data_IF_035184586294
#
_entry.id   IF_035184586294
#
_cell.length_a   1.000
_cell.length_b   1.000
_cell.length_c   1.000
_cell.angle_alpha   90.00
_cell.angle_beta   90.00
_cell.angle_gamma   90.00
#
_symmetry.space_group_name_H-M   'P 1'
#
loop_
_entity.id
_entity.type
_entity.pdbx_description
1 polymer ?
#
# COMPACT_ATOMS: atom_id res chain seq x y z
N UNK A 1 -67.16 2.74 27.86
CA UNK A 1 -66.44 3.37 28.17
C UNK A 1 -64.68 3.37 27.94
N UNK A 2 -64.96 4.34 27.34
CA UNK A 2 -62.97 5.20 27.00
C UNK A 2 -62.19 4.27 26.73
N UNK A 3 -62.13 4.16 25.38
CA UNK A 3 -60.94 3.62 24.43
C UNK A 3 -60.20 4.86 23.52
N UNK A 4 -59.41 5.69 24.24
CA UNK A 4 -58.77 6.86 23.19
C UNK A 4 -57.68 6.27 22.96
N UNK A 5 -57.69 6.81 21.58
CA UNK A 5 -56.93 7.37 20.43
C UNK A 5 -55.18 7.20 20.95
N UNK A 6 -55.08 6.73 19.89
CA UNK A 6 -53.15 6.50 19.52
C UNK A 6 -53.11 6.59 18.35
N UNK A 7 -52.75 7.57 17.39
CA UNK A 7 -52.86 7.79 15.95
C UNK A 7 -50.80 8.00 16.27
N UNK A 8 -50.46 7.54 15.62
CA UNK A 8 -49.35 7.43 15.65
C UNK A 8 -48.64 8.64 14.52
N UNK A 9 -47.97 9.80 14.80
CA UNK A 9 -47.64 10.98 13.48
C UNK A 9 -46.52 10.44 12.56
N UNK A 10 -47.33 9.91 11.29
CA UNK A 10 -46.39 9.33 10.50
C UNK A 10 -46.08 11.00 9.75
N UNK A 11 -44.95 11.30 10.20
CA UNK A 11 -44.08 12.30 9.80
C UNK A 11 -43.84 11.95 8.45
N UNK A 12 -44.26 12.52 7.30
CA UNK A 12 -43.95 12.26 5.81
C UNK A 12 -42.80 13.36 6.22
N UNK A 13 -41.76 11.97 5.87
CA UNK A 13 -40.64 13.12 5.62
C UNK A 13 -39.98 13.33 4.28
N UNK A 14 -41.18 14.57 3.05
CA UNK A 14 -40.83 14.63 2.14
C UNK A 14 -39.31 14.91 1.84
N UNK A 15 -38.40 13.84 1.20
CA UNK A 15 -37.65 13.72 0.68
C UNK A 15 -37.44 14.68 -0.61
N UNK A 16 -36.89 16.08 -0.18
CA UNK A 16 -36.82 16.88 -1.88
C UNK A 16 -35.99 16.37 -2.44
N UNK A 17 -36.75 15.66 -3.88
CA UNK A 17 -35.73 15.28 -4.90
C UNK A 17 -35.15 16.00 -5.06
N UNK A 18 -35.24 17.41 -5.21
CA UNK A 18 -34.22 18.67 -5.63
C UNK A 18 -32.97 18.87 -5.05
N UNK A 19 -32.78 17.50 -3.26
CA UNK A 19 -31.36 17.44 -2.90
C UNK A 19 -30.35 16.76 -3.65
N UNK A 20 -30.90 15.93 -4.91
CA UNK A 20 -30.22 14.66 -4.94
C UNK A 20 -29.91 14.53 -6.51
N UNK A 21 -29.72 16.57 -6.95
CA UNK A 21 -29.06 17.07 -8.12
C UNK A 21 -27.53 17.94 -7.48
N UNK A 22 -27.57 17.86 -6.10
CA UNK A 22 -25.90 18.40 -5.51
C UNK A 22 -25.36 17.23 -5.18
N UNK A 23 -25.04 15.57 -5.88
CA UNK A 23 -24.42 14.53 -5.90
C UNK A 23 -22.71 15.63 -6.33
N UNK A 24 -21.81 15.54 -5.80
CA UNK A 24 -20.28 16.23 -6.70
C UNK A 24 -20.16 15.41 -7.60
N UNK A 25 -20.11 16.47 -8.88
CA UNK A 25 -19.92 15.85 -9.86
C UNK A 25 -18.47 14.68 -9.57
N UNK A 26 -18.52 13.62 -11.10
CA UNK A 26 -18.01 12.99 -10.91
C UNK A 26 -16.32 12.93 -10.56
N UNK A 27 -15.64 14.68 -10.95
CA UNK A 27 -14.48 14.84 -10.66
C UNK A 27 -14.19 15.06 -9.71
N UNK A 28 -15.31 16.06 -9.06
CA UNK A 28 -15.07 16.08 -7.31
C UNK A 28 -14.67 15.28 -6.54
N UNK A 29 -15.66 13.95 -6.41
CA UNK A 29 -15.26 12.56 -5.74
C UNK A 29 -14.08 12.14 -6.69
N UNK A 30 -13.36 11.86 -7.55
CA UNK A 30 -12.01 11.58 -8.36
C UNK A 30 -10.88 12.72 -6.90
N UNK A 31 -11.42 13.53 -7.13
CA UNK A 31 -10.23 14.32 -6.72
C UNK A 31 -10.07 14.27 -5.23
N UNK A 32 -11.22 14.50 -4.41
CA UNK A 32 -11.46 13.76 -2.92
C UNK A 32 -10.53 12.57 -2.96
N UNK A 33 -10.66 11.13 -3.42
CA UNK A 33 -10.14 9.87 -3.54
C UNK A 33 -8.83 9.98 -3.94
N UNK A 34 -7.97 10.85 -5.02
CA UNK A 34 -6.96 11.33 -5.27
C UNK A 34 -6.17 11.50 -3.59
N UNK A 35 -6.82 12.82 -2.85
CA UNK A 35 -6.25 13.60 -1.79
C UNK A 35 -6.37 12.04 -0.68
N UNK A 36 -7.32 11.12 -0.26
CA UNK A 36 -7.15 9.91 0.39
C UNK A 36 -5.91 8.94 0.06
N UNK A 37 -5.67 9.25 -0.65
CA UNK A 37 -4.64 8.27 -1.29
C UNK A 37 -3.02 8.47 -0.73
N UNK A 38 -3.03 10.05 -0.97
CA UNK A 38 -2.05 10.64 -0.55
C UNK A 38 -1.88 10.64 1.27
N UNK A 39 -2.86 11.53 1.36
CA UNK A 39 -3.15 11.52 2.99
C UNK A 39 -3.04 10.13 3.71
N UNK A 40 -3.69 8.83 3.17
CA UNK A 40 -2.98 7.27 3.98
C UNK A 40 -1.51 7.25 3.37
N UNK A 41 -1.15 7.76 2.59
CA UNK A 41 -0.13 6.90 2.61
C UNK A 41 1.06 7.89 3.13
N UNK A 42 1.04 9.08 3.44
CA UNK A 42 1.97 10.04 4.28
C UNK A 42 1.48 9.82 5.60
N UNK A 43 0.23 9.24 6.26
CA UNK A 43 0.05 8.73 7.58
C UNK A 43 0.87 7.20 7.79
N UNK A 44 1.00 6.17 6.75
CA UNK A 44 1.54 5.20 7.13
C UNK A 44 2.77 5.28 7.22
N UNK A 45 3.17 6.45 6.27
CA UNK A 45 4.86 6.90 6.47
C UNK A 45 5.21 6.87 8.14
N UNK A 46 4.19 8.18 8.72
CA UNK A 46 4.35 8.61 9.88
C UNK A 46 4.25 7.28 11.19
N UNK A 47 2.76 6.30 11.19
CA UNK A 47 2.70 5.25 11.34
C UNK A 47 4.08 4.07 10.97
N UNK A 48 5.05 3.82 10.38
CA UNK A 48 6.34 3.05 10.06
C UNK A 48 7.24 3.99 10.98
N UNK A 49 7.31 5.14 11.55
CA UNK A 49 8.30 5.89 11.95
C UNK A 49 8.00 5.13 13.26
N UNK A 50 6.34 5.47 13.98
CA UNK A 50 6.17 5.15 14.85
C UNK A 50 6.18 4.01 15.37
N UNK A 51 6.46 2.51 14.34
CA UNK A 51 6.22 1.33 14.39
C UNK A 51 5.42 0.31 15.13
N UNK A 52 3.81 1.20 14.36
CA UNK A 52 2.77 0.83 13.91
C UNK A 52 1.90 0.33 13.25
N UNK A 53 2.82 -1.45 12.78
CA UNK A 53 3.07 -2.01 11.77
C UNK A 53 1.52 -2.20 11.00
N UNK A 54 0.70 -2.67 11.97
CA UNK A 54 -0.58 -3.38 11.83
C UNK A 54 -1.41 -2.37 11.73
N UNK A 55 -1.36 -0.45 12.14
CA UNK A 55 -1.90 0.40 11.45
C UNK A 55 -1.60 0.64 9.73
N UNK A 56 -0.22 0.38 9.43
CA UNK A 56 0.41 0.53 8.00
C UNK A 56 -0.36 -0.58 7.79
N UNK A 57 -0.78 -1.91 7.66
CA UNK A 57 -0.85 -2.81 6.73
C UNK A 57 -2.49 -2.39 6.82
N UNK A 58 -3.42 -2.09 7.49
CA UNK A 58 -4.58 -1.42 7.61
C UNK A 58 -4.94 -0.97 6.49
N UNK A 59 -4.45 1.03 7.01
CA UNK A 59 -4.17 1.34 5.87
C UNK A 59 -4.46 1.77 4.39
N UNK A 60 -2.85 0.79 3.89
CA UNK A 60 -2.87 0.78 2.88
C UNK A 60 -3.38 -0.40 2.22
N UNK A 61 -4.00 -1.23 2.80
CA UNK A 61 -4.95 -2.17 2.17
C UNK A 61 -6.07 -1.70 1.83
N UNK A 62 -6.94 -0.08 2.31
CA UNK A 62 -8.02 0.07 1.70
C UNK A 62 -7.06 1.16 0.45
N UNK A 63 -6.15 1.42 0.03
CA UNK A 63 -5.53 1.96 -0.94
C UNK A 63 -5.28 1.02 -2.09
N UNK A 64 -4.33 0.11 -1.48
CA UNK A 64 -4.37 -0.89 -2.41
C UNK A 64 -5.26 -2.32 -3.08
N UNK A 65 -7.01 -1.82 -2.42
CA UNK A 65 -7.96 -2.80 -3.30
C UNK A 65 -8.72 -1.50 -3.72
N UNK A 66 -8.38 -0.58 -3.90
CA UNK A 66 -8.99 0.27 -4.60
C UNK A 66 -8.99 0.34 -6.08
N UNK A 67 -9.78 0.19 -7.49
CA UNK A 67 -9.36 -0.12 -8.33
C UNK A 67 -8.89 1.32 -9.26
N UNK A 68 -9.34 2.23 -8.83
CA UNK A 68 -8.73 3.78 -9.39
C UNK A 68 -7.33 4.41 -8.47
N UNK A 69 -6.83 3.82 -7.98
CA UNK A 69 -5.88 4.34 -7.55
C UNK A 69 -4.57 4.25 -8.24
N UNK A 70 -4.31 5.65 -8.56
CA UNK A 70 -2.79 6.20 -9.66
C UNK A 70 -1.41 4.95 -8.93
N UNK A 71 -0.67 4.83 -9.94
CA UNK A 71 0.34 3.82 -9.89
C UNK A 71 1.29 4.11 -9.16
N UNK A 72 1.42 5.68 -8.67
CA UNK A 72 2.61 6.11 -7.96
C UNK A 72 1.72 6.08 -6.53
N UNK A 73 0.62 6.07 -6.42
CA UNK A 73 0.58 5.89 -5.13
C UNK A 73 0.31 4.41 -4.63
N UNK A 74 0.04 3.59 -5.66
CA UNK A 74 0.03 2.15 -5.75
C UNK A 74 1.35 1.69 -5.02
N UNK A 75 2.52 2.16 -5.80
CA UNK A 75 4.00 1.55 -5.81
C UNK A 75 3.95 1.83 -4.15
N UNK A 76 4.31 3.11 -3.65
CA UNK A 76 3.96 3.86 -2.54
C UNK A 76 3.42 3.14 -1.20
N UNK A 77 2.17 2.65 -1.69
CA UNK A 77 0.98 1.63 -0.56
C UNK A 77 1.83 0.30 -0.45
N UNK A 78 2.29 -0.49 -1.70
CA UNK A 78 2.96 -1.75 -1.45
C UNK A 78 4.34 -1.41 -0.91
N UNK A 79 5.09 -0.30 -1.12
CA UNK A 79 6.32 -0.53 -0.99
C UNK A 79 6.12 -0.35 0.89
N UNK A 80 5.35 0.54 1.21
CA UNK A 80 5.01 0.66 2.61
C UNK A 80 4.47 -0.27 3.61
N UNK A 81 3.63 -0.76 3.03
CA UNK A 81 2.73 -1.93 3.40
C UNK A 81 3.65 -3.79 3.67
N UNK A 82 4.58 -3.58 2.64
CA UNK A 82 5.61 -4.77 2.44
C UNK A 82 6.43 -4.61 3.26
N UNK A 83 7.22 -3.26 3.69
CA UNK A 83 7.65 -2.82 4.47
C UNK A 83 7.38 -3.51 6.56
N UNK A 84 6.06 -2.93 6.73
CA UNK A 84 5.14 -3.43 7.32
C UNK A 84 5.17 -4.73 7.53
N UNK A 85 4.56 -5.46 6.56
CA UNK A 85 5.09 -7.29 6.74
C UNK A 85 6.38 -7.63 7.34
N UNK A 86 7.50 -6.75 6.06
CA UNK A 86 9.01 -7.42 6.28
C UNK A 86 9.55 -7.00 7.92
N UNK A 87 8.79 -6.05 8.30
CA UNK A 87 9.31 -5.30 10.10
C UNK A 87 8.77 -6.41 11.00
N UNK A 88 7.58 -7.24 10.35
CA UNK A 88 6.83 -8.10 11.48
C UNK A 88 6.98 -9.80 11.09
N UNK A 89 7.89 -9.80 10.35
CA UNK A 89 7.77 -11.14 10.14
C UNK A 89 7.76 -12.11 9.16
N UNK A 90 6.10 -11.49 8.54
CA UNK A 90 4.99 -11.89 7.24
C UNK A 90 5.93 -11.48 6.05
N UNK A 91 6.95 -12.54 6.46
CA UNK A 91 7.69 -12.42 4.64
C UNK A 91 6.98 -12.79 3.67
N UNK A 92 5.69 -13.50 3.12
CA UNK A 92 5.61 -14.31 2.46
C UNK A 92 4.54 -12.84 1.88
N UNK A 93 4.16 -12.31 2.78
CA UNK A 93 2.86 -11.30 2.48
C UNK A 93 3.72 -9.86 1.57
N UNK A 94 5.02 -9.81 2.41
CA UNK A 94 5.81 -8.67 2.00
C UNK A 94 6.37 -9.05 0.49
N UNK A 95 7.05 -10.07 0.94
CA UNK A 95 7.10 -10.58 -1.17
C UNK A 95 6.54 -10.07 -1.82
N UNK A 96 5.21 -10.98 -1.95
CA UNK A 96 3.64 -10.36 -2.80
C UNK A 96 4.04 -8.89 -3.18
N UNK A 97 4.07 -8.15 -2.18
CA UNK A 97 3.81 -7.00 -2.21
C UNK A 97 4.73 -5.87 -2.79
N UNK A 98 5.98 -6.21 -2.44
CA UNK A 98 7.60 -6.09 -3.28
C UNK A 98 6.97 -6.72 -5.02
N UNK A 99 6.75 -7.92 -4.88
CA UNK A 99 6.82 -8.44 -5.94
C UNK A 99 5.71 -7.94 -7.11
N UNK A 100 4.50 -7.63 -6.43
CA UNK A 100 3.70 -6.60 -7.29
C UNK A 100 4.15 -5.78 -8.09
N UNK A 101 4.68 -4.54 -6.72
CA UNK A 101 5.52 -3.21 -6.93
C UNK A 101 6.28 -3.32 -8.41
N UNK A 102 7.27 -4.41 -8.64
CA UNK A 102 8.40 -4.71 -9.56
C UNK A 102 7.44 -4.74 -10.87
N UNK A 103 6.13 -5.32 -11.26
CA UNK A 103 5.44 -5.58 -12.18
C UNK A 103 4.70 -4.10 -12.78
N UNK A 104 4.89 -3.35 -12.05
CA UNK A 104 4.94 -1.39 -12.46
C UNK A 104 5.71 -0.52 -12.65
N UNK A 105 5.92 -0.02 -13.94
CA UNK A 105 6.89 0.07 -14.58
C UNK A 105 8.00 1.33 -13.54
N UNK A 106 7.18 2.19 -12.71
CA UNK A 106 7.74 3.02 -11.50
C UNK A 106 8.27 2.54 -10.62
N UNK A 107 8.25 0.98 -10.35
CA UNK A 107 9.07 0.27 -9.04
C UNK A 107 9.81 -0.29 -10.01
N UNK A 108 10.75 -0.09 -10.85
CA UNK A 108 11.69 -0.73 -11.39
C UNK A 108 13.19 0.35 -10.63
N UNK A 109 13.41 -0.38 -9.69
CA UNK A 109 14.43 0.07 -8.28
C UNK A 109 15.12 -0.96 -8.00
N UNK A 110 16.36 -0.60 -7.78
CA UNK A 110 17.34 -1.28 -7.58
C UNK A 110 17.33 -1.84 -5.58
N UNK A 111 16.47 -1.03 -4.89
CA UNK A 111 16.05 -0.94 -3.49
C UNK A 111 15.19 -2.41 -3.29
N UNK A 112 14.27 -2.04 -3.83
CA UNK A 112 12.99 -3.32 -4.08
C UNK A 112 13.43 -4.33 -4.17
N UNK A 113 14.48 -4.57 -5.28
CA UNK A 113 15.49 -6.03 -5.90
C UNK A 113 16.27 -6.64 -4.52
N UNK A 114 17.09 -5.11 -3.91
CA UNK A 114 17.77 -5.66 -2.88
C UNK A 114 17.25 -5.95 -1.61
N UNK A 115 15.84 -5.74 -1.44
CA UNK A 115 14.96 -6.46 -0.03
C UNK A 115 14.72 -7.82 -0.07
N UNK A 116 13.79 -8.00 -1.27
CA UNK A 116 13.96 -9.48 -2.02
C UNK A 116 14.52 -10.42 -2.27
N UNK A 117 16.30 -9.89 -2.15
CA UNK A 117 17.15 -11.15 -2.58
C UNK A 117 17.47 -11.04 -0.74
N UNK A 118 16.95 -10.36 -0.30
CA UNK A 118 17.71 -10.29 2.00
C UNK A 118 16.27 -10.97 2.01
N UNK A 119 15.28 -11.28 1.49
CA UNK A 119 14.37 -11.96 1.65
C UNK A 119 14.16 -13.30 1.12
N UNK A 120 14.59 -13.66 0.17
CA UNK A 120 14.64 -14.86 -0.24
C UNK A 120 15.60 -15.77 0.51
N UNK A 121 16.93 -15.34 0.54
CA UNK A 121 18.08 -15.37 1.79
C UNK A 121 17.50 -15.94 3.18
N UNK A 122 16.19 -15.52 3.50
CA UNK A 122 15.57 -15.29 4.75
C UNK A 122 14.78 -16.70 4.42
N UNK A 123 14.22 -16.59 3.31
CA UNK A 123 13.30 -18.35 3.16
C UNK A 123 14.14 -19.08 2.47
N UNK A 124 15.50 -19.23 2.77
CA UNK A 124 16.37 -20.21 2.16
C UNK A 124 16.52 -20.48 1.00
N UNK A 125 15.97 -19.36 -0.27
CA UNK A 125 16.00 -19.47 -1.49
C UNK A 125 17.26 -18.66 -2.27
N UNK A 126 18.64 -19.46 -1.76
CA UNK A 126 19.55 -18.53 -2.37
C UNK A 126 19.59 -18.17 -3.78
N UNK A 127 19.50 -19.32 -4.61
CA UNK A 127 19.27 -19.00 -6.33
C UNK A 127 18.71 -17.63 -6.40
N UNK A 128 17.65 -17.98 -6.13
CA UNK A 128 15.85 -16.98 -6.45
C UNK A 128 16.95 -15.25 -6.00
N UNK A 129 17.45 -15.40 -4.59
CA UNK A 129 17.95 -14.21 -4.07
C UNK A 129 19.32 -13.97 -4.91
N UNK A 130 19.98 -14.64 -5.40
CA UNK A 130 21.26 -14.34 -6.31
C UNK A 130 20.48 -13.84 -7.52
N UNK A 131 19.23 -13.84 -7.99
CA UNK A 131 18.81 -13.56 -9.19
C UNK A 131 18.23 -11.49 -8.58
N UNK A 132 17.96 -11.45 -7.50
CA UNK A 132 17.48 -10.80 -7.36
C UNK A 132 18.79 -9.40 -6.88
N UNK A 133 19.45 -10.12 -6.89
CA UNK A 133 20.55 -9.17 -5.78
C UNK A 133 21.75 -9.27 -7.13
N UNK A 134 21.77 -9.78 -8.33
CA UNK A 134 22.13 -9.36 -9.81
C UNK A 134 21.31 -7.71 -10.30
N UNK A 135 20.21 -8.38 -10.01
CA UNK A 135 18.97 -7.09 -10.68
C UNK A 135 19.15 -5.58 -9.63
N UNK A 136 19.47 -6.00 -8.69
CA UNK A 136 19.54 -4.99 -7.51
C UNK A 136 21.33 -4.01 -8.14
N UNK A 137 22.04 -5.14 -8.13
CA UNK A 137 23.51 -4.09 -8.65
C UNK A 137 22.88 -3.76 -10.18
N UNK A 138 22.35 -4.30 -10.95
CA UNK A 138 22.51 -3.69 -12.41
C UNK A 138 21.54 -2.21 -11.73
N UNK A 139 20.68 -2.37 -11.39
CA UNK A 139 19.82 -0.84 -11.43
C UNK A 139 20.57 0.08 -9.98
N UNK A 140 21.32 -0.35 -9.57
CA UNK A 140 21.92 0.67 -8.09
C UNK A 140 22.94 1.77 -8.98
N UNK A 141 22.89 2.21 -10.34
CA UNK A 141 23.97 3.13 -10.69
C UNK A 141 24.86 3.40 -9.69
N UNK A 142 24.32 4.31 -9.07
CA UNK A 142 25.61 5.12 -7.79
C UNK A 142 25.58 5.11 -6.44
N UNK A 143 24.63 4.19 -6.71
CA UNK A 143 24.26 3.98 -4.98
C UNK A 143 25.01 2.93 -4.62
N UNK A 144 26.06 3.63 -4.30
CA UNK A 144 27.71 2.40 -3.29
C UNK A 144 27.15 1.39 -2.11
N UNK A 145 25.59 2.05 -1.53
CA UNK A 145 24.83 1.42 -0.67
C UNK A 145 24.51 0.28 -0.86
N UNK A 146 23.50 0.11 -1.91
CA UNK A 146 23.06 -0.62 -2.13
C UNK A 146 24.44 -2.09 -3.00
N UNK A 147 24.94 -1.35 -4.27
CA UNK A 147 25.81 -2.01 -4.40
C UNK A 147 26.58 -2.77 -3.57
N UNK A 148 27.35 -2.34 -2.48
CA UNK A 148 28.15 -3.36 -1.58
C UNK A 148 26.93 -4.02 -0.89
N UNK A 149 26.13 -3.75 -0.58
CA UNK A 149 25.29 -4.49 -0.06
C UNK A 149 24.57 -6.07 -1.17
N UNK A 150 24.42 -5.29 -1.86
CA UNK A 150 24.23 -6.50 -2.79
C UNK A 150 25.32 -7.93 -3.12
N UNK A 151 26.51 -6.96 -2.86
CA UNK A 151 27.80 -7.94 -3.58
C UNK A 151 27.99 -8.60 -2.14
N UNK A 152 28.28 -8.04 -0.93
CA UNK A 152 28.14 -9.12 0.23
C UNK A 152 27.76 -10.18 0.30
N UNK A 153 26.52 -10.60 -0.38
CA UNK A 153 25.71 -11.86 -0.95
C UNK A 153 26.78 -12.91 -1.30
N UNK A 154 27.92 -12.33 -2.67
CA UNK A 154 28.48 -13.13 -3.31
C UNK A 154 29.58 -13.82 -2.71
N UNK A 155 30.46 -12.61 -2.10
CA UNK A 155 31.72 -12.96 -1.20
C UNK A 155 31.20 -13.98 0.18
N UNK A 156 30.01 -14.24 0.64
CA UNK A 156 29.92 -14.89 1.69
C UNK A 156 28.71 -16.05 1.82
N UNK A 157 28.61 -16.78 0.67
CA UNK A 157 27.63 -17.30 -0.01
C UNK A 157 27.15 -18.80 0.59
#
# INVERSE_FOLDING_TARGET
>A
MILKYFFPFLLFISINFASLAALPNNDNFNKLRKINFVENVELAKEKLILKDYQGVINLLSINIKSNDIPDSYLVESLINRGNAYFFTNNYDYAKTDYSRCLEIELCQRADINLILGKLEVKLGNNEIAASYFKSAILLSKNNFKILSEALSFFKNP
#
